data_IF_531664191215
#
_entry.id   IF_531664191215
#
_cell.length_a   1.000
_cell.length_b   1.000
_cell.length_c   1.000
_cell.angle_alpha   90.00
_cell.angle_beta   90.00
_cell.angle_gamma   90.00
#
_symmetry.space_group_name_H-M   'P 1'
#
loop_
_entity.id
_entity.type
_entity.pdbx_description
1 polymer ?
#
# COMPACT_ATOMS: atom_id res chain seq x y z
N UNK A 1 8.97 6.95 4.13
CA UNK A 1 9.97 5.95 3.65
C UNK A 1 10.61 4.79 4.53
N UNK A 2 10.14 3.79 4.71
CA UNK A 2 10.31 2.90 5.94
C UNK A 2 11.32 1.38 5.12
N UNK A 3 12.74 1.58 5.37
CA UNK A 3 13.07 0.17 4.42
C UNK A 3 13.38 -1.02 5.63
N UNK A 4 12.86 -2.01 5.88
CA UNK A 4 12.49 -3.06 6.85
C UNK A 4 13.62 -4.31 6.04
N UNK A 5 14.75 -4.82 7.23
CA UNK A 5 15.54 -5.61 6.59
C UNK A 5 15.79 -6.57 8.02
N UNK A 6 16.06 -8.01 7.82
CA UNK A 6 16.53 -8.78 9.26
C UNK A 6 17.73 -8.43 9.79
N UNK A 7 18.61 -7.51 9.09
CA UNK A 7 19.62 -6.81 10.24
C UNK A 7 20.49 -5.84 9.78
N UNK A 8 20.48 -5.26 11.13
CA UNK A 8 21.01 -3.73 11.42
C UNK A 8 22.79 -3.11 10.49
N UNK A 9 23.40 -4.38 9.96
CA UNK A 9 24.50 -4.33 9.83
C UNK A 9 24.36 -4.31 8.29
N UNK A 10 23.50 -5.25 7.82
CA UNK A 10 23.51 -4.93 6.28
C UNK A 10 22.30 -3.63 5.64
N UNK A 11 21.49 -3.19 6.89
CA UNK A 11 20.58 -2.04 6.52
C UNK A 11 21.58 -1.11 6.38
N UNK A 12 22.65 -0.50 6.90
CA UNK A 12 23.72 0.77 6.81
C UNK A 12 24.38 0.41 5.21
N UNK A 13 24.49 -0.80 4.61
CA UNK A 13 25.24 -0.92 3.08
C UNK A 13 24.02 -0.34 2.22
N UNK A 14 22.72 -0.61 2.60
CA UNK A 14 21.56 -0.53 1.45
C UNK A 14 21.23 1.17 1.67
N UNK A 15 21.47 1.92 2.34
CA UNK A 15 21.10 3.22 2.71
C UNK A 15 22.09 4.08 2.30
N UNK A 16 23.16 3.50 2.74
CA UNK A 16 24.64 4.91 2.52
C UNK A 16 24.65 5.40 1.21
N UNK A 17 24.12 4.72 -0.03
CA UNK A 17 24.19 4.97 -1.41
C UNK A 17 22.84 5.75 -1.44
N UNK A 18 21.74 5.56 -0.75
CA UNK A 18 20.68 6.61 -0.82
C UNK A 18 20.80 7.86 -0.59
N UNK A 19 21.51 7.96 0.82
CA UNK A 19 21.48 9.05 1.48
C UNK A 19 22.66 10.08 0.26
N UNK A 20 23.83 9.70 0.16
CA UNK A 20 24.35 10.06 -0.97
C UNK A 20 24.02 10.50 -1.65
N UNK A 21 22.71 10.14 -2.51
CA UNK A 21 21.80 10.53 -3.71
C UNK A 21 21.33 11.57 -2.84
N UNK A 22 20.57 11.65 -2.12
CA UNK A 22 19.98 12.40 -1.44
C UNK A 22 20.81 13.90 -1.37
N UNK A 23 21.66 13.40 -1.21
CA UNK A 23 23.29 14.82 -0.97
C UNK A 23 23.83 15.66 -1.64
N UNK A 24 23.30 14.58 -2.97
CA UNK A 24 23.73 14.78 -4.74
C UNK A 24 22.63 15.66 -5.25
N UNK A 25 21.53 15.38 -4.83
CA UNK A 25 20.50 16.24 -5.54
C UNK A 25 19.59 17.74 -4.45
N UNK A 26 20.28 17.46 -3.34
CA UNK A 26 20.06 19.10 -2.40
C UNK A 26 18.58 18.29 -1.51
N UNK A 27 18.56 17.28 -1.71
CA UNK A 27 17.21 16.60 -0.89
C UNK A 27 17.31 16.41 0.97
N UNK A 28 16.29 17.15 1.15
CA UNK A 28 16.56 17.33 3.00
C UNK A 28 15.00 15.85 3.22
N UNK A 29 15.80 14.88 4.05
CA UNK A 29 14.61 14.36 4.60
C UNK A 29 13.67 14.84 5.27
N UNK A 30 12.59 14.48 5.54
CA UNK A 30 11.73 14.95 7.33
C UNK A 30 11.70 13.59 8.10
N UNK A 31 12.86 14.03 9.24
CA UNK A 31 12.94 13.56 10.35
C UNK A 31 11.45 12.96 10.95
N UNK A 32 10.32 13.90 11.22
CA UNK A 32 9.30 13.36 11.84
C UNK A 32 8.63 12.24 10.82
N UNK A 33 9.31 12.47 9.49
CA UNK A 33 8.52 11.06 8.61
C UNK A 33 9.37 10.03 8.27
N UNK A 34 10.89 9.87 8.61
CA UNK A 34 11.47 9.40 8.42
C UNK A 34 11.53 8.43 9.49
N UNK A 35 11.59 6.73 9.87
CA UNK A 35 12.10 6.04 10.64
C UNK A 35 12.69 4.97 9.68
N UNK A 36 14.50 4.42 10.59
CA UNK A 36 15.45 3.75 10.22
C UNK A 36 15.71 2.75 11.26
N UNK A 37 15.96 1.65 10.78
CA UNK A 37 16.86 0.62 11.82
C UNK A 37 16.10 0.41 12.62
N UNK A 38 14.28 0.04 12.40
CA UNK A 38 13.54 -0.46 13.62
C UNK A 38 13.66 -1.90 12.88
N UNK A 39 14.10 -2.86 13.95
CA UNK A 39 13.16 -4.15 14.39
C UNK A 39 12.31 -4.37 13.98
N UNK A 40 12.08 -5.17 13.16
CA UNK A 40 10.06 -6.02 12.55
C UNK A 40 9.36 -5.85 14.15
N UNK A 41 10.13 -6.44 14.86
CA UNK A 41 9.11 -6.01 16.32
C UNK A 41 8.82 -4.97 17.01
N UNK A 42 9.22 -3.63 16.45
CA UNK A 42 8.74 -2.54 17.14
C UNK A 42 8.46 -0.92 16.07
N UNK A 43 7.82 -1.51 14.99
CA UNK A 43 7.26 -0.62 14.22
C UNK A 43 5.78 -1.57 14.33
N UNK A 44 5.65 -2.06 15.36
CA UNK A 44 4.68 -3.24 15.48
C UNK A 44 3.31 -2.29 16.79
N UNK A 45 2.38 -1.29 15.95
CA UNK A 45 1.28 -1.01 16.18
C UNK A 45 1.14 -2.95 16.13
N UNK A 46 0.05 -3.35 16.08
CA UNK A 46 -0.67 -4.91 16.27
C UNK A 46 -0.79 -5.00 14.64
N UNK A 47 -1.15 -4.33 13.97
CA UNK A 47 -1.13 -4.15 12.56
C UNK A 47 -0.11 -4.40 11.55
N UNK A 48 1.05 -4.29 11.83
CA UNK A 48 2.41 -4.56 11.06
C UNK A 48 2.28 -6.02 11.02
N UNK A 49 2.74 -6.65 12.11
CA UNK A 49 3.39 -8.18 12.58
C UNK A 49 2.54 -8.96 11.30
N UNK A 50 1.27 -8.91 11.89
CA UNK A 50 0.37 -9.62 10.95
C UNK A 50 0.19 -9.38 8.89
N UNK A 51 0.79 -8.44 8.58
CA UNK A 51 1.18 -7.75 7.53
C UNK A 51 2.49 -8.18 6.97
N UNK A 52 3.35 -8.46 7.24
CA UNK A 52 4.37 -8.76 6.80
C UNK A 52 4.31 -10.62 6.59
N UNK A 53 3.38 -11.39 7.45
CA UNK A 53 3.42 -13.04 7.27
C UNK A 53 2.67 -13.33 6.37
N UNK A 54 1.53 -12.04 6.39
CA UNK A 54 0.25 -12.71 5.51
C UNK A 54 -0.03 -11.93 4.52
N UNK A 55 0.84 -10.86 4.17
CA UNK A 55 0.83 -9.77 3.19
C UNK A 55 0.06 -8.43 3.28
N UNK A 56 -0.24 -7.50 2.44
CA UNK A 56 -0.31 -6.18 2.60
C UNK A 56 -1.94 -6.20 2.97
N UNK A 57 -2.10 -6.06 4.65
CA UNK A 57 -3.34 -5.87 4.88
C UNK A 57 -4.10 -4.56 5.11
N UNK A 58 -5.34 -4.81 4.07
CA UNK A 58 -5.93 -3.17 4.30
C UNK A 58 -6.06 -2.18 5.32
N UNK A 59 -6.04 -1.31 5.50
CA UNK A 59 -6.97 -0.72 6.35
C UNK A 59 -8.37 -0.50 6.79
N UNK A 60 -8.46 -0.73 7.94
CA UNK A 60 -9.73 -1.08 8.75
C UNK A 60 -10.79 0.31 8.21
N UNK A 61 -10.66 0.87 8.56
CA UNK A 61 -11.42 2.30 7.94
C UNK A 61 -11.12 2.30 6.59
N UNK A 62 -10.72 2.21 5.51
CA UNK A 62 -11.09 1.94 4.09
C UNK A 62 -11.61 0.77 4.15
N UNK A 63 -11.85 -0.11 4.61
CA UNK A 63 -12.46 -1.41 4.25
C UNK A 63 -14.11 -0.95 4.57
N UNK A 64 -14.50 -0.52 5.99
CA UNK A 64 -15.47 -0.05 6.53
C UNK A 64 -16.24 1.49 5.52
N UNK A 65 -15.74 2.08 5.25
CA UNK A 65 -15.66 2.91 4.34
C UNK A 65 -16.07 2.63 2.93
N UNK A 66 -15.62 1.29 2.52
CA UNK A 66 -16.24 0.70 1.18
C UNK A 66 -17.39 -0.21 1.33
N UNK A 67 -17.39 -1.06 2.23
CA UNK A 67 -18.42 -1.59 2.90
C UNK A 67 -20.08 -0.48 3.23
N UNK A 68 -19.70 0.48 3.75
CA UNK A 68 -20.93 1.55 3.78
C UNK A 68 -20.96 1.88 2.19
N UNK A 69 -20.31 1.65 1.60
CA UNK A 69 -20.69 2.59 0.49
C UNK A 69 -22.23 1.81 -0.39
N UNK A 70 -23.44 3.02 -0.83
CA UNK A 70 -24.10 2.64 -1.80
C UNK A 70 -24.02 1.77 -2.96
N UNK A 71 -24.69 0.79 -3.19
CA UNK A 71 -24.92 0.42 -5.10
C UNK A 71 -24.86 1.47 -5.89
N UNK A 72 -23.64 1.68 -6.84
CA UNK A 72 -23.89 2.92 -7.64
C UNK A 72 -24.96 2.40 -8.66
N UNK A 73 -25.30 3.65 -8.79
CA UNK A 73 -26.73 4.33 -9.29
C UNK A 73 -26.63 4.44 -11.10
N UNK A 74 -25.88 5.12 -11.31
CA UNK A 74 -25.32 5.51 -12.20
C UNK A 74 -24.33 4.97 -13.13
N UNK A 75 -23.96 5.18 -14.44
CA UNK A 75 -22.72 4.61 -15.06
C UNK A 75 -22.01 5.23 -14.34
N UNK A 76 -21.51 6.53 -14.48
CA UNK A 76 -20.53 7.08 -13.91
C UNK A 76 -19.96 6.70 -12.93
N UNK A 77 -20.75 6.40 -11.67
CA UNK A 77 -19.97 5.26 -10.29
C UNK A 77 -19.82 4.21 -10.49
N UNK A 78 -20.50 3.57 -11.91
CA UNK A 78 -20.04 2.11 -11.93
C UNK A 78 -18.36 2.15 -12.68
N UNK A 79 -18.63 3.23 -13.33
CA UNK A 79 -17.17 3.11 -13.90
C UNK A 79 -15.99 3.76 -12.98
N UNK A 80 -16.08 4.74 -11.94
CA UNK A 80 -15.15 5.17 -10.88
C UNK A 80 -14.67 4.02 -9.96
N UNK A 81 -15.95 2.84 -9.82
CA UNK A 81 -15.47 1.97 -8.83
C UNK A 81 -14.50 1.02 -9.72
N UNK A 82 -15.18 0.73 -10.51
CA UNK A 82 -14.52 0.04 -11.49
C UNK A 82 -13.06 0.33 -11.72
N UNK A 83 -12.85 1.42 -11.94
CA UNK A 83 -11.50 2.75 -12.24
C UNK A 83 -10.71 2.04 -10.39
N UNK A 84 -11.05 2.28 -9.63
CA UNK A 84 -10.51 1.76 -8.40
C UNK A 84 -10.36 0.55 -7.94
N UNK A 85 -11.39 -0.41 -8.57
CA UNK A 85 -10.65 -1.89 -8.39
C UNK A 85 -9.68 -2.04 -9.17
N UNK A 86 -9.45 -1.89 -10.47
CA UNK A 86 -8.63 -2.09 -11.75
C UNK A 86 -6.75 -1.47 -10.26
N UNK A 87 -7.18 -0.41 -9.98
CA UNK A 87 -6.09 -0.13 -8.90
C UNK A 87 -5.31 -1.08 -7.98
N UNK A 88 -6.71 -1.75 -7.67
CA UNK A 88 -6.54 -2.98 -6.58
C UNK A 88 -5.89 -4.26 -7.01
N UNK A 89 -6.33 -4.71 -8.33
CA UNK A 89 -5.75 -6.33 -8.88
C UNK A 89 -4.88 -6.51 -9.21
N UNK A 90 -3.49 -5.58 -9.02
CA UNK A 90 -2.36 -6.26 -8.98
C UNK A 90 -1.74 -6.53 -7.60
N UNK A 91 -2.84 -6.28 -6.62
CA UNK A 91 -2.20 -6.52 -4.94
C UNK A 91 -3.51 -7.90 -4.68
N UNK A 92 -4.67 -7.94 -4.85
CA UNK A 92 -5.21 -9.07 -4.70
C UNK A 92 -5.64 -10.04 -5.61
N UNK A 93 -5.48 -11.28 -5.63
CA UNK A 93 -5.62 -12.18 -6.19
C UNK A 93 -6.78 -12.83 -7.08
N UNK A 94 -6.85 -13.09 -7.51
CA UNK A 94 -8.41 -13.33 -8.35
C UNK A 94 -9.40 -12.00 -8.33
N UNK A 95 -8.58 -11.23 -8.26
CA UNK A 95 -9.97 -9.58 -7.91
C UNK A 95 -10.71 -9.53 -9.42
N UNK A 96 -9.42 -9.64 -10.64
CA UNK A 96 -10.02 -10.34 -11.81
C UNK A 96 -11.73 -10.54 -12.27
N UNK A 97 -11.74 -12.06 -11.74
CA UNK A 97 -12.88 -12.85 -11.61
C UNK A 97 -13.92 -12.85 -10.59
N UNK A 98 -13.27 -11.61 -9.27
CA UNK A 98 -14.36 -11.32 -8.80
C UNK A 98 -15.15 -9.80 -9.38
N UNK A 99 -14.48 -9.47 -10.33
CA UNK A 99 -14.45 -7.85 -10.37
C UNK A 99 -15.27 -7.50 -12.15
N UNK A 100 -15.31 -9.02 -12.53
CA UNK A 100 -15.81 -8.99 -13.86
C UNK A 100 -17.30 -8.47 -14.35
N UNK A 101 -18.31 -8.73 -13.04
CA UNK A 101 -19.79 -8.29 -13.22
C UNK A 101 -19.16 -6.67 -13.59
N UNK A 102 -18.61 -6.02 -12.94
CA UNK A 102 -18.40 -4.31 -13.12
C UNK A 102 -17.86 -3.74 -14.49
N UNK A 103 -16.81 -5.15 -14.43
CA UNK A 103 -16.40 -4.16 -16.05
C UNK A 103 -16.80 -4.99 -17.61
N UNK A 104 -18.13 -5.43 -17.25
CA UNK A 104 -19.51 -5.86 -18.18
C UNK A 104 -20.31 -4.26 -17.98
N UNK A 105 -20.34 -4.19 -16.86
CA UNK A 105 -21.49 -3.30 -16.77
C UNK A 105 -20.90 -1.71 -17.63
N UNK A 106 -19.88 -1.53 -16.94
CA UNK A 106 -19.40 -0.52 -17.93
C UNK A 106 -18.64 -0.54 -19.33
N UNK A 107 -18.74 -1.02 -20.08
CA UNK A 107 -18.85 -1.25 -21.41
C UNK A 107 -20.03 -0.94 -21.77
N UNK A 108 -19.80 0.34 -23.08
CA UNK A 108 -20.52 0.89 -23.97
C UNK A 108 -21.45 -0.31 -24.20
#
# INVERSE_FOLDING_TARGET
MSVVDPGVAVHRLYLDPHFEKLRKDNLQLNLDKCVFGVRSEKLLTKDCEQSFQRGIKPNPDKIEAFQAMESPKTQKEAQRLTGRIAALTRFISQAKDRSLPFFKATKK
#
